data_IF_567476728447
#
_entry.id   IF_567476728447
#
_cell.length_a   1.000
_cell.length_b   1.000
_cell.length_c   1.000
_cell.angle_alpha   90.00
_cell.angle_beta   90.00
_cell.angle_gamma   90.00
#
_symmetry.space_group_name_H-M   'P 1'
#
loop_
_entity.id
_entity.type
_entity.pdbx_description
1 polymer ?
#
# COMPACT_ATOMS: atom_id res chain seq x y z
N UNK A 1 -7.94 -21.76 -1.45
CA UNK A 1 -8.32 -20.51 -2.70
C UNK A 1 -8.54 -21.72 -3.85
N UNK A 2 -9.07 -21.29 -5.19
CA UNK A 2 -9.01 -22.45 -6.21
C UNK A 2 -7.80 -21.86 -6.77
N UNK A 3 -6.86 -21.84 -6.81
CA UNK A 3 -5.29 -21.75 -7.09
C UNK A 3 -4.29 -22.38 -5.79
N UNK A 4 -5.05 -23.04 -5.05
CA UNK A 4 -3.96 -23.66 -4.03
C UNK A 4 -3.18 -22.71 -3.33
N UNK A 5 -3.01 -21.61 -3.36
CA UNK A 5 -1.92 -20.30 -2.48
C UNK A 5 -1.50 -19.77 -3.58
N UNK A 6 -0.87 -20.26 -4.77
CA UNK A 6 -0.45 -19.96 -5.97
C UNK A 6 -0.29 -18.61 -7.08
N UNK A 7 -1.28 -17.76 -6.48
CA UNK A 7 -1.75 -16.16 -7.27
C UNK A 7 -0.93 -16.13 -7.45
N UNK A 8 -0.27 -15.15 -7.08
CA UNK A 8 1.16 -14.33 -7.76
C UNK A 8 1.97 -14.97 -8.38
N UNK A 9 2.32 -16.27 -8.51
CA UNK A 9 3.40 -16.99 -9.13
C UNK A 9 2.37 -17.42 -10.99
N UNK A 10 1.08 -18.00 -10.09
CA UNK A 10 -0.12 -17.81 -11.66
C UNK A 10 -0.12 -16.36 -12.14
N UNK A 11 -0.53 -16.04 -11.68
CA UNK A 11 -0.88 -13.97 -12.11
C UNK A 11 0.48 -13.42 -13.31
N UNK A 12 2.06 -13.48 -12.33
CA UNK A 12 3.05 -13.00 -13.44
C UNK A 12 3.63 -14.31 -14.33
N UNK A 13 3.32 -15.28 -14.05
CA UNK A 13 3.31 -16.68 -15.59
C UNK A 13 2.62 -15.78 -16.61
N UNK A 14 1.54 -15.69 -16.86
CA UNK A 14 0.31 -15.01 -17.38
C UNK A 14 0.54 -13.66 -17.87
N UNK A 15 0.82 -12.96 -16.93
CA UNK A 15 1.19 -11.33 -17.47
C UNK A 15 2.63 -11.15 -18.36
N UNK A 16 3.26 -11.85 -17.59
CA UNK A 16 4.68 -11.62 -18.66
C UNK A 16 4.60 -12.96 -20.29
N UNK A 17 3.63 -13.50 -20.29
CA UNK A 17 2.96 -14.02 -21.40
C UNK A 17 2.93 -12.98 -22.35
N UNK A 18 1.72 -12.33 -21.52
CA UNK A 18 0.45 -11.68 -22.60
C UNK A 18 1.43 -10.21 -22.69
N UNK A 19 1.94 -9.96 -21.79
CA UNK A 19 3.20 -8.66 -22.44
C UNK A 19 4.32 -8.58 -23.07
N UNK A 20 4.47 -10.61 -23.36
CA UNK A 20 5.32 -10.85 -24.66
C UNK A 20 6.82 -10.72 -23.48
N UNK A 21 7.35 -10.44 -22.63
CA UNK A 21 8.51 -10.28 -21.72
C UNK A 21 9.20 -11.18 -21.92
N UNK A 22 8.86 -12.41 -21.62
CA UNK A 22 9.65 -13.95 -22.00
C UNK A 22 10.18 -13.58 -22.99
N UNK A 23 9.16 -13.51 -24.50
CA UNK A 23 10.09 -13.56 -25.30
C UNK A 23 11.27 -12.70 -25.75
N UNK A 24 10.45 -11.27 -25.67
CA UNK A 24 11.40 -9.88 -25.33
C UNK A 24 12.81 -10.12 -24.79
N UNK A 25 13.35 -10.41 -23.08
CA UNK A 25 13.76 -10.35 -22.96
C UNK A 25 14.58 -11.95 -22.71
N UNK A 26 14.42 -13.04 -23.84
CA UNK A 26 14.55 -14.55 -23.86
C UNK A 26 14.71 -15.01 -22.50
N UNK A 27 13.63 -15.03 -21.74
CA UNK A 27 13.40 -15.24 -20.07
C UNK A 27 13.57 -16.73 -20.16
N UNK A 28 14.40 -17.55 -19.39
CA UNK A 28 14.23 -18.82 -19.21
C UNK A 28 13.24 -19.28 -18.63
N UNK A 29 12.27 -19.68 -18.44
CA UNK A 29 10.95 -20.05 -17.85
C UNK A 29 11.10 -21.19 -16.66
N UNK A 30 11.88 -21.59 -16.52
CA UNK A 30 12.08 -22.39 -15.27
C UNK A 30 13.32 -21.70 -14.46
N UNK A 31 13.47 -20.82 -14.83
CA UNK A 31 14.53 -19.71 -14.02
C UNK A 31 13.31 -18.69 -13.49
N UNK A 32 12.32 -18.34 -14.28
CA UNK A 32 11.49 -17.26 -13.85
C UNK A 32 10.77 -18.17 -12.89
N UNK A 33 10.05 -18.99 -13.46
CA UNK A 33 9.03 -19.84 -12.29
C UNK A 33 9.72 -20.23 -10.87
N UNK A 34 11.38 -20.29 -11.09
CA UNK A 34 11.73 -20.46 -9.54
C UNK A 34 12.20 -19.28 -8.77
N UNK A 35 12.39 -18.17 -9.78
CA UNK A 35 12.19 -16.92 -9.46
C UNK A 35 11.19 -16.29 -8.46
N UNK A 36 9.69 -16.68 -8.92
CA UNK A 36 8.03 -16.48 -8.62
C UNK A 36 7.89 -16.95 -7.74
N UNK A 37 8.18 -18.56 -7.43
CA UNK A 37 8.45 -19.12 -6.42
C UNK A 37 8.87 -18.83 -5.25
N UNK A 38 10.30 -17.95 -5.15
CA UNK A 38 11.09 -17.37 -4.07
C UNK A 38 10.39 -16.31 -3.56
N UNK A 39 9.77 -15.62 -4.53
CA UNK A 39 8.93 -14.53 -4.15
C UNK A 39 7.70 -14.79 -3.32
N UNK A 40 6.88 -15.25 -4.20
CA UNK A 40 5.93 -16.11 -3.11
C UNK A 40 5.61 -16.73 -1.75
N UNK A 41 7.05 -17.68 -1.99
CA UNK A 41 7.26 -17.96 -0.35
C UNK A 41 7.80 -16.94 0.43
N UNK A 42 8.45 -16.58 -0.12
CA UNK A 42 8.77 -15.44 0.80
C UNK A 42 7.78 -14.63 1.56
N UNK A 43 6.81 -14.30 1.23
CA UNK A 43 5.55 -13.74 1.76
C UNK A 43 5.07 -14.86 2.94
N UNK A 44 4.97 -13.97 4.19
CA UNK A 44 4.15 -14.72 5.43
C UNK A 44 2.90 -14.75 5.53
N UNK A 45 2.36 -15.76 4.56
CA UNK A 45 0.92 -16.44 4.56
C UNK A 45 -0.17 -16.33 5.97
N UNK A 46 0.80 -15.80 7.02
CA UNK A 46 -0.12 -15.61 8.73
C UNK A 46 -0.11 -14.09 8.95
N UNK A 47 0.34 -13.07 7.57
CA UNK A 47 0.09 -12.26 7.69
C UNK A 47 -1.49 -11.94 6.99
N UNK A 48 -2.28 -11.09 7.90
CA UNK A 48 -3.54 -10.98 7.56
C UNK A 48 -3.48 -10.09 6.44
N UNK A 49 -2.87 -9.22 6.30
CA UNK A 49 -2.75 -7.84 4.53
C UNK A 49 -1.71 -8.31 4.14
N UNK A 50 -0.65 -8.11 4.82
CA UNK A 50 1.06 -8.15 4.23
C UNK A 50 1.40 -9.52 3.16
N UNK A 51 0.62 -10.04 2.52
CA UNK A 51 1.23 -11.10 1.74
C UNK A 51 0.98 -11.49 0.72
N UNK A 52 1.34 -12.84 -0.29
CA UNK A 52 1.49 -12.84 -1.39
C UNK A 52 -0.16 -12.50 -1.94
N UNK A 53 -0.88 -12.65 -1.63
CA UNK A 53 -2.20 -12.11 -2.10
C UNK A 53 -2.73 -10.65 -2.50
N UNK A 54 -2.08 -10.11 -1.44
CA UNK A 54 -1.93 -8.67 -1.49
C UNK A 54 -0.89 -8.04 -3.16
N UNK A 55 0.22 -8.71 -3.00
CA UNK A 55 1.17 -8.51 -3.84
C UNK A 55 0.65 -9.18 -5.07
N UNK A 56 -0.31 -9.86 -5.17
CA UNK A 56 -1.09 -10.44 -6.46
C UNK A 56 -2.21 -9.29 -6.75
N UNK A 57 -2.71 -8.49 -5.79
CA UNK A 57 -3.68 -7.72 -5.78
C UNK A 57 -2.75 -6.34 -6.52
N UNK A 58 -1.75 -5.84 -6.01
CA UNK A 58 -1.13 -4.71 -6.51
C UNK A 58 -0.73 -5.15 -7.76
N UNK A 59 -0.03 -6.27 -8.77
CA UNK A 59 0.17 -6.49 -9.46
C UNK A 59 -0.70 -6.39 -10.60
N UNK A 60 -1.90 -7.09 -10.21
CA UNK A 60 -2.92 -6.95 -10.83
C UNK A 60 -3.21 -5.40 -11.26
N UNK A 61 -3.14 -4.68 -10.05
CA UNK A 61 -3.96 -2.61 -10.48
C UNK A 61 -2.53 -2.28 -10.99
N UNK A 62 -1.60 -2.58 -10.98
CA UNK A 62 -0.48 -2.37 -11.48
C UNK A 62 -0.41 -2.44 -13.38
N UNK A 63 -0.49 -3.54 -13.30
CA UNK A 63 -1.34 -4.01 -14.93
C UNK A 63 -2.06 -3.05 -15.39
N UNK A 64 -3.36 -3.42 -15.12
CA UNK A 64 -4.41 -2.24 -15.35
C UNK A 64 -3.81 -0.74 -15.54
N UNK A 65 -2.90 -0.18 -14.35
CA UNK A 65 -2.34 1.07 -14.82
C UNK A 65 -1.00 1.15 -16.11
N UNK A 66 -0.30 0.23 -16.41
CA UNK A 66 0.32 0.28 -17.59
C UNK A 66 -0.52 -0.27 -18.58
N UNK A 67 -1.53 -0.14 -18.68
CA UNK A 67 -2.54 -0.67 -20.15
C UNK A 67 -3.79 1.10 -20.44
N UNK A 68 -3.21 1.75 -19.62
CA UNK A 68 -3.37 3.27 -19.53
C UNK A 68 -2.93 3.64 -20.82
N UNK A 69 -4.47 4.57 -21.73
CA UNK A 69 -3.71 4.99 -23.12
C UNK A 69 -2.12 5.34 -23.08
N UNK A 70 -2.14 6.74 -22.01
CA UNK A 70 -1.32 7.41 -22.00
C UNK A 70 0.38 6.70 -21.95
N UNK A 71 0.29 5.44 -20.77
CA UNK A 71 1.22 4.90 -20.68
C UNK A 71 1.59 3.51 -21.76
N UNK A 72 0.62 2.98 -22.28
CA UNK A 72 0.41 1.58 -23.40
C UNK A 72 1.63 2.00 -24.53
N UNK A 73 1.19 3.19 -24.73
CA UNK A 73 2.01 3.75 -25.94
C UNK A 73 3.13 4.70 -26.16
N UNK A 74 3.84 4.49 -24.33
CA UNK A 74 5.05 5.13 -24.16
C UNK A 74 6.32 4.44 -23.77
N UNK A 75 5.72 3.47 -22.66
CA UNK A 75 6.11 2.41 -21.96
C UNK A 75 7.30 1.51 -22.81
N UNK A 76 8.06 1.04 -22.30
CA UNK A 76 9.34 0.08 -23.02
C UNK A 76 8.92 -1.25 -22.68
N UNK A 77 9.36 -2.49 -23.04
CA UNK A 77 9.23 -3.78 -22.44
C UNK A 77 10.02 -3.21 -21.42
N UNK A 78 11.35 -2.81 -20.77
CA UNK A 78 11.86 -3.01 -20.04
C UNK A 78 11.04 -2.31 -18.65
N UNK A 79 10.76 -1.14 -19.15
CA UNK A 79 9.18 -0.39 -17.97
C UNK A 79 8.46 -1.39 -17.63
N UNK A 80 7.91 -2.31 -18.86
CA UNK A 80 6.22 -2.85 -17.99
C UNK A 80 7.09 -4.14 -17.12
N UNK A 81 8.72 -4.44 -17.30
CA UNK A 81 9.01 -5.64 -17.01
C UNK A 81 9.32 -5.29 -15.46
N UNK A 82 10.05 -3.73 -15.24
CA UNK A 82 10.11 -3.53 -13.87
C UNK A 82 8.99 -3.34 -12.94
N UNK A 83 8.14 -2.88 -13.93
CA UNK A 83 6.57 -2.23 -12.99
C UNK A 83 5.74 -3.71 -12.30
N UNK A 84 6.18 -4.45 -13.30
CA UNK A 84 4.86 -5.66 -12.75
C UNK A 84 6.37 -6.52 -12.03
N UNK A 85 7.29 -6.52 -12.18
CA UNK A 85 8.48 -7.22 -10.82
C UNK A 85 8.46 -6.63 -9.68
N UNK A 86 8.27 -5.12 -9.75
CA UNK A 86 8.50 -4.63 -8.59
C UNK A 86 6.89 -4.71 -7.27
N UNK A 87 5.70 -4.58 -8.48
CA UNK A 87 4.62 -5.11 -7.85
C UNK A 87 4.54 -6.22 -6.58
N UNK A 88 4.72 -7.22 -7.92
CA UNK A 88 5.37 -8.43 -7.32
C UNK A 88 6.19 -8.42 -5.91
N UNK A 89 7.10 -7.86 -5.71
CA UNK A 89 7.90 -7.88 -4.92
C UNK A 89 8.39 -6.76 -4.00
N UNK A 90 7.35 -6.11 -3.74
CA UNK A 90 7.31 -4.50 -2.98
C UNK A 90 7.10 -4.93 -1.15
N UNK A 91 6.92 -6.24 -1.04
CA UNK A 91 6.57 -6.69 0.21
C UNK A 91 7.08 -7.63 0.56
N UNK A 92 7.49 -8.14 -0.58
CA UNK A 92 8.64 -9.44 0.06
C UNK A 92 8.95 -9.71 1.77
N UNK A 93 8.34 -10.46 2.24
CA UNK A 93 9.59 -10.71 3.88
C UNK A 93 9.31 -9.64 4.90
N UNK A 94 7.41 -8.95 4.89
CA UNK A 94 7.24 -7.56 5.25
C UNK A 94 6.76 -8.65 6.85
N UNK A 95 7.26 -8.64 7.86
CA UNK A 95 7.38 -9.18 8.97
C UNK A 95 5.93 -8.88 9.92
N UNK A 96 4.82 -8.10 9.30
CA UNK A 96 3.52 -7.65 9.84
C UNK A 96 3.41 -6.91 10.63
N UNK A 97 4.59 -6.03 10.88
CA UNK A 97 4.67 -4.47 11.67
C UNK A 97 5.21 -3.59 10.60
N UNK A 98 4.85 -2.31 11.57
CA UNK A 98 5.57 -0.95 10.77
C UNK A 98 6.88 -0.87 10.99
N UNK A 99 7.66 0.67 10.54
CA UNK A 99 8.58 0.75 10.57
C UNK A 99 8.99 1.23 11.85
N UNK A 100 7.89 2.23 12.67
CA UNK A 100 7.93 2.80 14.12
C UNK A 100 8.25 1.43 14.84
N UNK A 101 7.66 0.15 14.89
CA UNK A 101 7.50 -0.74 15.99
C UNK A 101 9.08 -1.16 15.48
N UNK A 102 9.18 -1.76 14.26
CA UNK A 102 11.14 -2.00 13.84
C UNK A 102 11.89 -1.31 14.75
N UNK A 103 11.82 0.04 14.86
CA UNK A 103 12.79 1.03 15.05
C UNK A 103 12.66 1.18 16.67
N UNK A 104 11.55 0.96 17.57
CA UNK A 104 11.58 1.17 18.93
C UNK A 104 11.90 -0.49 20.06
N UNK A 105 11.82 -1.33 18.69
CA UNK A 105 11.97 -2.43 19.28
C UNK A 105 13.44 -2.79 18.91
N UNK A 106 14.73 -2.04 18.16
CA UNK A 106 15.76 -2.27 18.04
C UNK A 106 16.02 -3.62 17.26
N UNK A 107 15.21 -3.71 16.07
CA UNK A 107 14.88 -4.87 15.26
C UNK A 107 16.32 -5.00 14.24
N UNK A 108 16.90 -5.95 14.05
CA UNK A 108 18.12 -5.70 13.17
C UNK A 108 17.72 -5.14 11.90
N UNK A 109 17.04 -5.47 11.22
CA UNK A 109 16.54 -4.53 9.67
C UNK A 109 16.83 -2.63 10.48
N UNK A 110 16.31 -2.59 11.30
CA UNK A 110 16.32 -0.90 11.46
C UNK A 110 17.59 -0.64 11.63
N UNK A 111 18.46 -1.26 12.42
CA UNK A 111 20.15 -0.68 12.34
C UNK A 111 20.64 -1.33 10.77
N UNK A 112 20.48 -2.07 10.22
CA UNK A 112 21.02 -2.30 8.75
C UNK A 112 20.63 -1.26 7.95
N UNK A 113 19.47 -0.56 8.13
CA UNK A 113 18.93 0.53 6.86
C UNK A 113 19.13 1.79 8.02
N UNK A 114 19.54 1.87 8.81
CA UNK A 114 19.78 3.71 9.74
C UNK A 114 18.23 3.68 9.95
N UNK A 115 17.19 3.23 9.87
CA UNK A 115 16.27 3.54 10.38
C UNK A 115 15.47 4.36 9.48
N UNK A 116 15.79 4.70 7.89
CA UNK A 116 15.56 5.00 7.06
C UNK A 116 14.99 4.20 5.64
N UNK A 117 13.30 4.17 5.39
CA UNK A 117 12.93 3.38 4.82
C UNK A 117 12.83 1.79 4.66
N UNK A 118 12.98 1.46 6.26
CA UNK A 118 13.43 0.08 6.95
C UNK A 118 12.70 -1.13 5.88
N UNK A 119 11.36 -0.44 5.71
CA UNK A 119 10.82 -2.00 4.90
C UNK A 119 11.58 -2.44 3.80
N UNK A 120 10.68 -0.86 2.97
CA UNK A 120 11.16 -0.79 1.56
C UNK A 120 12.25 -1.21 1.34
N UNK A 121 13.23 -0.92 1.86
CA UNK A 121 14.55 -1.02 1.87
C UNK A 121 15.13 -2.89 1.80
N UNK A 122 14.70 -3.50 2.71
CA UNK A 122 14.51 -4.68 2.61
C UNK A 122 14.16 -5.74 1.83
N UNK A 123 12.42 -5.11 1.34
CA UNK A 123 12.05 -5.98 0.21
C UNK A 123 13.06 -5.53 -0.91
N UNK A 124 13.00 -4.74 -1.22
CA UNK A 124 14.28 -4.34 -1.97
C UNK A 124 15.47 -5.34 -1.78
N UNK A 125 16.03 -5.65 -1.28
CA UNK A 125 17.53 -6.30 -1.01
C UNK A 125 16.74 -7.98 -0.86
N UNK A 126 16.00 -8.02 -0.66
CA UNK A 126 15.75 -9.18 -0.52
C UNK A 126 15.01 -9.59 -2.52
N UNK A 127 14.60 -9.01 -2.99
CA UNK A 127 14.16 -9.08 -4.25
C UNK A 127 15.20 -9.09 -5.02
N UNK A 128 16.25 -8.44 -4.85
CA UNK A 128 17.41 -8.55 -5.30
C UNK A 128 18.81 -9.83 -4.89
N UNK A 129 18.61 -10.78 -3.86
CA UNK A 129 19.13 -11.42 -3.47
C UNK A 129 18.48 -12.95 -4.30
N UNK A 130 16.92 -12.59 -4.34
CA UNK A 130 16.12 -13.82 -5.25
C UNK A 130 16.32 -13.87 -6.74
N UNK A 131 16.74 -12.75 -7.03
CA UNK A 131 17.05 -12.08 -8.78
C UNK A 131 18.41 -12.76 -8.71
N UNK A 132 19.52 -12.70 -7.84
CA UNK A 132 20.56 -12.91 -8.41
C UNK A 132 20.83 -14.75 -8.23
N UNK A 133 20.43 -15.44 -7.18
CA UNK A 133 19.88 -16.63 -6.55
C UNK A 133 19.45 -17.52 -8.16
N UNK A 134 18.11 -16.78 -8.78
CA UNK A 134 17.63 -17.47 -9.50
C UNK A 134 18.11 -17.42 -11.05
N UNK A 135 19.19 -16.72 -11.15
CA UNK A 135 20.04 -16.36 -12.21
C UNK A 135 18.98 -16.10 -13.52
N UNK A 136 17.88 -15.49 -13.01
CA UNK A 136 17.01 -15.21 -13.73
C UNK A 136 17.69 -14.15 -15.40
N UNK A 137 17.81 -13.40 -15.05
CA UNK A 137 18.90 -12.65 -15.47
C UNK A 137 20.79 -12.70 -16.25
N UNK A 138 20.94 -13.99 -15.53
CA UNK A 138 22.58 -13.93 -15.52
C UNK A 138 22.79 -13.61 -17.41
N UNK A 139 21.98 -14.23 -18.42
CA UNK A 139 22.82 -14.19 -20.00
C UNK A 139 22.50 -12.63 -20.02
N UNK A 140 21.91 -11.52 -19.10
CA UNK A 140 22.61 -9.95 -19.66
C UNK A 140 23.28 -9.97 -19.21
N UNK A 141 23.80 -8.43 -19.99
CA UNK A 141 25.35 -8.07 -19.41
C UNK A 141 25.22 -7.43 -17.81
N UNK A 142 26.00 -7.42 -17.34
CA UNK A 142 26.20 -7.11 -16.06
C UNK A 142 25.82 -5.40 -15.71
N UNK A 143 26.16 -4.83 -16.40
CA UNK A 143 25.37 -3.12 -16.29
C UNK A 143 24.08 -3.30 -16.84
N UNK A 144 23.50 -4.15 -17.38
CA UNK A 144 22.21 -4.44 -17.96
C UNK A 144 21.26 -4.39 -16.13
N UNK A 145 22.23 -5.63 -15.67
CA UNK A 145 21.39 -6.30 -14.47
C UNK A 145 21.41 -5.82 -13.15
N UNK A 146 22.42 -5.01 -13.36
CA UNK A 146 22.48 -3.54 -12.18
C UNK A 146 21.53 -2.67 -12.01
N UNK A 147 21.76 -2.24 -13.27
CA UNK A 147 20.55 -1.16 -13.58
C UNK A 147 19.49 -1.26 -13.85
N UNK A 148 19.09 -2.63 -13.76
CA UNK A 148 17.42 -3.53 -13.34
C UNK A 148 17.96 -3.20 -11.77
N UNK A 149 18.43 -3.76 -11.27
CA UNK A 149 18.45 -3.90 -9.36
C UNK A 149 18.31 -2.14 -8.99
N UNK A 150 18.74 -1.52 -9.50
CA UNK A 150 18.45 -0.14 -9.31
C UNK A 150 17.26 0.58 -9.46
N UNK A 151 16.44 0.13 -10.21
CA UNK A 151 15.45 0.68 -10.93
C UNK A 151 14.34 -0.09 -10.24
N UNK A 152 14.20 -1.45 -9.88
CA UNK A 152 13.54 -2.03 -9.25
C UNK A 152 13.74 -1.26 -7.71
N UNK A 153 14.98 -1.34 -7.50
CA UNK A 153 15.08 -0.60 -6.04
C UNK A 153 14.49 0.95 -5.65
N UNK A 154 14.48 2.00 -6.52
CA UNK A 154 14.00 3.02 -6.85
C UNK A 154 12.39 2.68 -7.08
N UNK A 155 11.22 2.00 -7.69
CA UNK A 155 10.01 1.39 -7.51
C UNK A 155 9.85 1.42 -6.37
N UNK A 156 10.22 0.50 -6.15
CA UNK A 156 9.80 -0.32 -4.38
C UNK A 156 10.33 1.02 -3.16
N UNK A 157 11.04 1.63 -3.43
CA UNK A 157 11.45 2.49 -2.33
C UNK A 157 10.52 3.93 -2.28
N UNK A 158 9.60 3.86 -3.60
CA UNK A 158 8.67 4.56 -3.80
C UNK A 158 7.28 4.38 -2.73
N UNK A 159 7.46 3.08 -2.47
CA UNK A 159 5.81 2.81 -1.60
C UNK A 159 6.09 3.10 -0.01
N UNK A 160 7.18 3.44 0.19
CA UNK A 160 7.03 4.14 1.76
C UNK A 160 6.35 5.69 1.56
N UNK A 161 5.16 4.93 2.60
CA UNK A 161 4.03 5.75 2.51
C UNK A 161 4.45 6.75 3.57
N UNK A 162 5.57 7.22 4.25
CA UNK A 162 6.04 8.20 4.65
C UNK A 162 6.88 9.18 4.11
N UNK A 163 6.81 9.04 2.51
CA UNK A 163 7.10 10.03 1.60
C UNK A 163 6.08 10.51 0.81
N UNK A 164 4.97 9.82 0.77
CA UNK A 164 3.95 10.08 0.24
C UNK A 164 4.17 11.82 -0.80
N UNK A 165 4.26 12.60 0.45
CA UNK A 165 4.19 13.72 0.12
C UNK A 165 5.07 14.65 -0.62
N UNK A 166 6.45 13.93 -0.23
CA UNK A 166 7.16 14.04 -1.64
C UNK A 166 6.96 13.98 -3.53
N UNK A 167 6.37 12.45 -3.19
CA UNK A 167 6.07 12.02 -4.99
C UNK A 167 5.30 13.06 -5.10
N UNK A 168 3.76 13.17 -4.30
CA UNK A 168 2.95 14.29 -5.05
C UNK A 168 3.34 15.80 -5.35
N UNK A 169 3.97 16.22 -4.25
CA UNK A 169 4.10 17.34 -4.50
C UNK A 169 5.08 17.22 -5.92
N UNK A 170 5.61 16.75 -6.33
CA UNK A 170 6.71 16.52 -7.77
C UNK A 170 6.05 15.98 -8.69
N UNK A 171 5.16 15.38 -8.82
CA UNK A 171 3.76 15.08 -9.94
C UNK A 171 2.77 16.22 -9.65
N UNK A 172 2.51 16.92 -8.74
CA UNK A 172 1.27 18.09 -9.00
C UNK A 172 2.18 18.74 -9.46
N UNK A 173 3.46 19.34 -9.61
CA UNK A 173 4.34 20.94 -9.89
C UNK A 173 4.62 20.00 -11.21
N UNK A 174 4.91 18.51 -12.15
CA UNK A 174 5.16 18.27 -13.12
C UNK A 174 3.29 18.66 -13.87
N UNK A 175 2.46 18.37 -13.30
CA UNK A 175 1.33 18.82 -13.94
C UNK A 175 0.99 19.94 -14.11
N UNK A 176 0.83 20.82 -13.63
CA UNK A 176 0.79 22.03 -12.88
C UNK A 176 1.92 22.76 -14.42
N UNK A 177 2.97 22.51 -14.34
CA UNK A 177 4.00 23.19 -15.35
C UNK A 177 3.24 22.98 -16.80
N UNK A 178 2.96 21.34 -16.43
CA UNK A 178 2.64 20.84 -17.88
C UNK A 178 3.67 20.40 -19.05
N UNK A 179 4.96 20.24 -17.97
CA UNK A 179 6.06 19.50 -18.58
C UNK A 179 6.68 17.42 -18.51
N UNK A 180 6.05 17.07 -17.80
CA UNK A 180 5.71 15.94 -18.20
C UNK A 180 5.85 14.84 -19.17
N UNK A 181 6.97 14.80 -19.86
CA UNK A 181 7.42 14.22 -21.12
C UNK A 181 7.25 12.59 -20.73
N UNK A 182 6.68 11.44 -21.31
CA UNK A 182 6.84 10.53 -21.28
C UNK A 182 8.09 10.16 -22.36
N UNK A 183 8.07 10.67 -23.55
CA UNK A 183 9.89 10.67 -24.20
C UNK A 183 10.86 9.89 -23.07
N UNK A 184 11.59 10.47 -22.03
CA UNK A 184 12.16 10.71 -21.30
C UNK A 184 12.12 9.90 -20.33
N UNK A 185 13.01 9.09 -19.88
CA UNK A 185 13.38 7.51 -19.07
C UNK A 185 12.71 7.90 -17.84
N UNK A 186 13.58 9.39 -17.47
CA UNK A 186 13.39 9.45 -15.99
C UNK A 186 12.08 9.69 -15.92
N UNK A 187 11.30 10.64 -16.45
CA UNK A 187 9.54 11.22 -16.19
C UNK A 187 8.44 9.68 -16.35
N UNK A 188 8.97 8.44 -17.31
CA UNK A 188 8.21 7.18 -17.37
C UNK A 188 8.52 6.81 -16.09
N UNK A 189 10.18 6.46 -15.89
CA UNK A 189 9.96 5.93 -14.39
C UNK A 189 9.62 6.54 -12.68
N UNK A 190 9.40 7.84 -13.03
CA UNK A 190 8.74 8.21 -12.21
C UNK A 190 7.36 8.25 -11.95
N UNK A 191 6.45 8.01 -12.85
CA UNK A 191 5.13 7.65 -13.33
C UNK A 191 5.04 6.46 -13.03
N UNK A 192 5.74 5.37 -13.33
CA UNK A 192 5.69 4.37 -12.58
C UNK A 192 5.24 4.02 -11.37
N UNK A 193 6.70 4.68 -10.90
CA UNK A 193 6.73 4.99 -8.91
C UNK A 193 5.30 5.24 -8.73
N UNK A 194 4.84 6.41 -9.07
CA UNK A 194 3.30 6.68 -9.08
C UNK A 194 2.28 5.57 -9.16
N UNK A 195 2.45 5.06 -9.97
CA UNK A 195 1.08 4.18 -10.73
C UNK A 195 1.39 3.13 -9.56
N UNK A 196 2.69 2.55 -9.00
CA UNK A 196 2.78 1.55 -7.88
C UNK A 196 2.64 1.97 -6.80
N UNK A 197 2.90 3.09 -6.53
CA UNK A 197 2.11 3.88 -5.13
C UNK A 197 0.17 3.77 -5.43
N UNK A 198 -0.16 4.03 -6.52
CA UNK A 198 -1.23 3.99 -6.85
C UNK A 198 -2.01 2.35 -5.89
N UNK A 199 -1.04 1.55 -7.04
CA UNK A 199 -1.57 0.22 -7.00
C UNK A 199 -1.61 -0.58 -5.54
N UNK A 200 -0.97 -0.08 -4.79
CA UNK A 200 0.13 -0.66 -3.35
C UNK A 200 -1.37 0.08 -2.42
N UNK A 201 -2.04 1.27 -2.42
CA UNK A 201 -2.80 1.86 -1.99
C UNK A 201 -4.53 2.02 -2.36
N UNK A 202 -4.90 1.03 -3.55
CA UNK A 202 -5.80 1.24 -4.41
C UNK A 202 -7.10 0.69 -3.93
N UNK A 203 -6.85 -0.76 -2.63
CA UNK A 203 -8.15 -1.35 -2.03
C UNK A 203 -9.59 -0.23 -1.97
N UNK A 204 -9.04 0.87 -1.53
CA UNK A 204 -10.27 2.02 -1.64
C UNK A 204 -11.27 2.15 -2.92
N UNK A 205 -10.83 2.28 -3.83
CA UNK A 205 -10.90 2.19 -5.11
C UNK A 205 -11.57 0.66 -6.05
N UNK A 206 -11.39 -0.05 -5.17
CA UNK A 206 -12.07 -1.20 -5.49
C UNK A 206 -13.59 -1.60 -5.34
N UNK A 207 -14.90 -2.01 -5.70
CA UNK A 207 -15.74 -2.64 -5.47
C UNK A 207 -16.42 -2.44 -3.87
N UNK A 208 -17.07 -2.18 -3.26
CA UNK A 208 -17.29 -1.99 -1.88
C UNK A 208 -16.80 -3.40 -1.10
N UNK A 209 -17.39 -5.05 -2.13
CA UNK A 209 -16.77 -6.25 -1.09
C UNK A 209 -15.67 -6.21 -0.78
N UNK A 210 -14.65 -5.99 -2.35
CA UNK A 210 -13.32 -6.53 -2.15
C UNK A 210 -12.62 -5.28 -0.90
N UNK A 211 -13.20 -3.99 -1.34
CA UNK A 211 -12.43 -3.35 0.11
C UNK A 211 -12.94 -3.11 1.15
N UNK A 212 -14.11 -3.47 1.42
CA UNK A 212 -14.45 -3.97 2.27
C UNK A 212 -13.46 -4.80 3.74
N UNK A 213 -12.90 -6.50 2.67
CA UNK A 213 -12.15 -7.33 3.05
C UNK A 213 -10.96 -6.95 3.31
N UNK A 214 -10.20 -5.63 2.62
CA UNK A 214 -8.89 -5.46 2.44
C UNK A 214 -8.92 -4.89 4.03
N UNK A 215 -9.85 -3.83 4.19
CA UNK A 215 -9.95 -2.89 5.32
C UNK A 215 -10.14 -3.46 6.75
N UNK A 216 -10.79 -4.42 6.66
CA UNK A 216 -10.74 -5.66 7.46
C UNK A 216 -9.73 -6.60 7.98
N UNK A 217 -8.74 -7.12 6.70
CA UNK A 217 -7.37 -7.84 6.68
C UNK A 217 -6.40 -6.68 7.22
N UNK A 218 -5.76 -5.54 6.44
CA UNK A 218 -5.21 -4.36 6.94
C UNK A 218 -5.35 -4.01 8.40
N UNK A 219 -6.51 -3.49 9.28
CA UNK A 219 -7.25 -3.38 10.45
C UNK A 219 -6.46 -4.76 11.74
N UNK A 220 -6.51 -5.98 11.17
CA UNK A 220 -6.55 -6.80 11.86
C UNK A 220 -4.94 -6.78 12.19
N UNK A 221 -4.23 -6.88 10.97
CA UNK A 221 -3.07 -6.75 11.27
C UNK A 221 -2.59 -5.53 11.94
N UNK A 222 -2.89 -4.77 12.01
CA UNK A 222 -2.37 -3.52 13.04
C UNK A 222 -2.90 -3.70 14.50
N UNK A 223 -4.26 -4.00 14.35
CA UNK A 223 -4.40 -4.38 15.93
C UNK A 223 -3.89 -6.28 16.51
N UNK A 224 -3.02 -6.65 16.08
CA UNK A 224 -1.94 -7.56 16.06
C UNK A 224 -0.54 -7.10 16.61
N UNK A 225 -0.50 -5.93 16.12
CA UNK A 225 0.55 -5.21 16.06
C UNK A 225 0.61 -4.45 17.40
N UNK A 226 -0.07 -4.28 17.90
CA UNK A 226 -1.40 -3.25 18.94
C UNK A 226 -1.21 -4.02 19.93
N UNK A 227 -1.40 -5.65 19.93
CA UNK A 227 -1.28 -6.61 20.72
C UNK A 227 -0.02 -6.94 21.41
N UNK A 228 0.66 -7.07 20.51
CA UNK A 228 2.42 -7.42 20.93
C UNK A 228 2.73 -6.26 21.64
N UNK A 229 2.51 -4.61 20.90
CA UNK A 229 3.46 -3.55 21.62
C UNK A 229 2.19 -3.84 23.42
N UNK A 230 1.21 -4.04 23.76
CA UNK A 230 0.45 -3.76 24.85
C UNK A 230 1.03 -5.21 25.73
N UNK A 231 1.28 -6.82 25.15
CA UNK A 231 2.10 -8.06 25.68
C UNK A 231 3.52 -7.44 26.21
N UNK A 232 4.43 -5.92 25.74
CA UNK A 232 5.51 -6.22 25.87
C UNK A 232 5.82 -4.59 26.56
N UNK A 233 4.73 -4.26 27.21
CA UNK A 233 4.53 -2.96 27.95
C UNK A 233 5.25 -1.39 26.75
N UNK A 234 5.21 -1.52 25.75
CA UNK A 234 5.52 -0.92 24.71
C UNK A 234 3.93 0.08 24.64
N UNK A 235 4.54 1.60 24.72
CA UNK A 235 3.25 2.53 23.63
C UNK A 235 2.74 1.82 22.31
N UNK A 236 1.29 1.47 22.21
CA UNK A 236 0.39 1.17 21.34
C UNK A 236 0.72 2.20 20.34
N UNK A 237 0.98 1.75 19.12
CA UNK A 237 1.16 3.04 17.74
C UNK A 237 -0.15 3.54 17.34
N UNK A 238 -0.33 4.55 16.89
CA UNK A 238 -1.46 4.71 16.56
C UNK A 238 -2.28 3.92 14.99
N UNK A 239 -3.38 3.82 15.32
CA UNK A 239 -4.52 3.05 14.38
C UNK A 239 -4.31 1.29 15.07
N UNK A 240 -3.61 1.11 15.85
CA UNK A 240 -3.28 -0.10 16.24
C UNK A 240 -4.23 -0.79 17.35
N UNK A 241 -5.02 0.12 18.25
CA UNK A 241 -5.82 -0.14 19.24
C UNK A 241 -7.19 -0.86 19.10
N UNK A 242 -7.42 -1.97 19.00
CA UNK A 242 -8.97 -2.33 18.69
C UNK A 242 -9.38 -1.46 20.16
N UNK A 243 -9.77 -1.18 21.29
CA UNK A 243 -10.04 -0.85 21.72
C UNK A 243 -10.77 0.53 21.99
N UNK A 244 -10.12 1.14 20.99
CA UNK A 244 -10.45 3.00 20.54
C UNK A 244 -10.15 3.50 19.39
N UNK A 245 -9.65 2.68 18.45
CA UNK A 245 -9.74 2.59 17.16
C UNK A 245 -11.35 1.87 16.44
N UNK A 246 -11.72 2.01 15.63
CA UNK A 246 -12.47 1.54 14.50
C UNK A 246 -11.98 1.04 13.21
N UNK A 247 -12.67 0.36 12.19
CA UNK A 247 -12.28 0.10 10.93
C UNK A 247 -13.24 1.25 10.64
N UNK A 248 -13.98 1.75 10.59
CA UNK A 248 -15.08 2.46 9.98
C UNK A 248 -13.88 4.13 9.85
N UNK A 249 -13.18 4.22 11.58
CA UNK A 249 -12.67 5.50 11.54
C UNK A 249 -11.57 5.64 10.99
N UNK A 250 -10.71 4.22 10.95
CA UNK A 250 -9.29 4.32 10.57
C UNK A 250 -9.75 4.02 8.61
N UNK A 251 -10.56 3.80 8.40
CA UNK A 251 -10.67 4.12 6.75
C UNK A 251 -10.95 5.34 6.08
N UNK A 252 -11.58 6.22 6.80
CA UNK A 252 -12.08 7.31 6.41
C UNK A 252 -11.04 8.35 6.41
N UNK A 253 -10.19 8.08 7.48
CA UNK A 253 -8.97 8.66 7.57
C UNK A 253 -8.03 8.42 6.14
N UNK A 254 -7.85 7.59 6.45
CA UNK A 254 -7.06 6.63 5.50
C UNK A 254 -7.29 7.01 3.80
N UNK A 255 -8.97 7.38 3.88
CA UNK A 255 -9.55 7.61 2.03
C UNK A 255 -8.79 9.18 1.89
N UNK A 256 -8.97 9.97 2.95
CA UNK A 256 -8.71 11.35 3.42
C UNK A 256 -7.62 11.59 3.09
N UNK A 257 -6.84 11.41 3.79
CA UNK A 257 -5.33 12.36 3.89
C UNK A 257 -4.40 11.41 3.14
N UNK A 258 -4.75 9.96 2.68
CA UNK A 258 -3.89 9.01 1.96
C UNK A 258 -4.06 9.14 0.32
N UNK A 259 -5.50 8.12 0.22
CA UNK A 259 -5.63 7.65 -0.61
C UNK A 259 -6.19 9.21 -1.67
N UNK A 260 -7.18 9.45 -1.71
CA UNK A 260 -7.59 10.42 -2.51
C UNK A 260 -7.22 11.44 -2.89
N UNK A 261 -5.83 12.28 -2.36
CA UNK A 261 -5.10 13.01 -2.81
C UNK A 261 -4.10 12.30 -3.93
N UNK A 262 -3.69 11.17 -3.78
CA UNK A 262 -2.91 10.74 -4.48
C UNK A 262 -3.79 10.28 -5.91
N UNK A 263 -5.18 9.49 -5.78
CA UNK A 263 -6.03 9.70 -7.14
C UNK A 263 -6.46 10.71 -7.31
N UNK A 264 -6.48 11.47 -6.93
CA UNK A 264 -7.16 13.06 -7.89
C UNK A 264 -5.52 13.54 -8.79
N UNK A 265 -4.59 13.58 -8.02
CA UNK A 265 -3.21 13.73 -9.42
C UNK A 265 -3.17 12.36 -10.06
N UNK A 266 -3.17 11.46 -9.75
CA UNK A 266 -3.21 10.39 -10.82
C UNK A 266 -4.49 10.63 -12.07
N UNK A 267 -5.94 10.34 -11.39
CA UNK A 267 -6.96 11.32 -12.47
C UNK A 267 -6.63 12.16 -13.82
N UNK A 268 -5.97 13.40 -12.84
CA UNK A 268 -5.56 14.80 -13.55
C UNK A 268 -4.58 14.13 -14.69
N UNK A 269 -3.47 13.15 -14.38
CA UNK A 269 -2.52 12.90 -14.95
C UNK A 269 -2.96 11.70 -16.20
N UNK A 270 -4.14 10.79 -16.02
CA UNK A 270 -4.60 10.35 -17.17
C UNK A 270 -5.61 10.07 -17.77
N UNK A 271 -6.22 11.78 -17.72
CA UNK A 271 -7.28 11.86 -17.93
C UNK A 271 -7.39 12.23 -19.69
N UNK A 272 -8.53 11.60 -20.61
CA UNK A 272 -9.52 11.07 -20.03
C UNK A 272 -9.96 9.59 -19.93
N UNK A 273 -9.28 9.05 -18.85
CA UNK A 273 -9.79 7.69 -18.39
C UNK A 273 -10.83 7.11 -17.37
N UNK A 274 -12.02 6.20 -18.20
CA UNK A 274 -12.33 5.95 -17.72
C UNK A 274 -11.85 4.79 -16.25
N UNK A 275 -11.05 4.37 -16.65
CA UNK A 275 -10.56 3.53 -15.26
C UNK A 275 -10.75 4.83 -14.10
N UNK A 276 -9.81 5.90 -14.04
CA UNK A 276 -9.45 7.05 -13.35
C UNK A 276 -10.92 7.04 -12.68
N UNK A 277 -11.59 7.19 -13.78
CA UNK A 277 -12.89 8.06 -13.36
C UNK A 277 -13.93 6.55 -12.79
N UNK A 278 -13.80 5.61 -12.65
CA UNK A 278 -14.55 4.38 -12.21
C UNK A 278 -13.91 4.59 -10.51
N UNK A 279 -12.60 4.50 -10.22
CA UNK A 279 -11.75 4.34 -9.36
C UNK A 279 -12.01 5.47 -8.18
N UNK A 280 -12.27 6.53 -8.49
CA UNK A 280 -12.92 7.49 -7.88
C UNK A 280 -14.23 7.79 -7.42
N UNK A 281 -15.04 7.26 -8.47
CA UNK A 281 -16.28 6.51 -7.79
C UNK A 281 -17.04 6.31 -6.72
N UNK A 282 -15.73 4.94 -7.17
CA UNK A 282 -15.15 3.61 -6.05
C UNK A 282 -15.19 4.55 -4.42
N UNK A 283 -14.13 4.97 -4.58
CA UNK A 283 -13.42 5.92 -3.64
C UNK A 283 -13.83 6.41 -3.12
N UNK A 284 -15.14 7.31 -3.40
CA UNK A 284 -16.21 8.26 -2.79
C UNK A 284 -17.57 7.38 -2.09
N UNK A 285 -17.75 6.68 -3.27
CA UNK A 285 -18.56 5.71 -2.39
C UNK A 285 -18.62 4.83 -1.20
N UNK A 286 -17.11 4.38 -1.26
CA UNK A 286 -16.99 3.78 0.03
C UNK A 286 -16.75 4.59 1.48
N UNK A 287 -15.88 5.28 0.76
CA UNK A 287 -15.79 6.38 2.00
C UNK A 287 -17.49 6.45 2.34
N UNK A 288 -18.43 7.00 2.00
CA UNK A 288 -19.38 7.36 2.36
C UNK A 288 -20.36 6.24 3.14
N UNK A 289 -20.02 4.68 2.53
CA UNK A 289 -20.67 3.41 3.15
C UNK A 289 -19.67 3.23 4.58
N UNK A 290 -18.52 4.04 4.90
CA UNK A 290 -17.80 3.72 6.26
C UNK A 290 -18.24 5.09 7.16
N UNK A 291 -18.22 6.11 6.59
CA UNK A 291 -19.14 7.04 7.31
C UNK A 291 -20.55 6.99 7.74
N UNK A 292 -20.99 6.02 7.02
CA UNK A 292 -22.69 5.67 7.51
C UNK A 292 -22.43 4.35 8.37
N UNK A 293 -21.60 3.35 8.48
CA UNK A 293 -21.34 2.47 9.59
C UNK A 293 -20.93 3.06 10.79
N UNK A 294 -19.60 4.21 11.05
CA UNK A 294 -19.68 4.93 11.69
C UNK A 294 -20.85 5.52 12.38
N UNK A 295 -21.92 6.50 11.75
CA UNK A 295 -22.52 6.65 12.67
C UNK A 295 -23.80 5.83 13.48
N UNK A 296 -23.61 4.94 12.60
CA UNK A 296 -24.84 3.57 13.02
C UNK A 296 -24.08 3.18 14.28
N UNK A 297 -22.64 2.89 14.66
CA UNK A 297 -21.90 2.12 15.93
C UNK A 297 -21.70 3.62 17.04
N UNK A 298 -22.12 4.55 16.60
CA UNK A 298 -22.00 5.88 17.27
C UNK A 298 -23.06 6.10 18.16
N UNK A 299 -24.38 5.82 17.71
CA UNK A 299 -26.08 5.65 17.62
C UNK A 299 -26.35 4.50 18.78
N UNK A 300 -25.23 3.00 18.20
CA UNK A 300 -25.44 2.22 19.34
C UNK A 300 -25.23 2.44 20.54
N UNK A 301 -23.86 2.81 20.64
CA UNK A 301 -23.01 3.37 21.87
C UNK A 301 -23.52 4.21 22.81
N UNK A 302 -24.51 5.20 22.23
CA UNK A 302 -25.05 6.27 22.95
C UNK A 302 -26.50 5.75 23.46
N UNK A 303 -27.12 4.80 22.78
CA UNK A 303 -28.33 4.04 23.41
C UNK A 303 -27.83 3.10 24.28
N UNK A 304 -26.54 2.19 24.41
CA UNK A 304 -26.86 1.73 25.65
C UNK A 304 -26.17 2.07 26.83
N UNK A 305 -26.07 3.30 26.85
CA UNK A 305 -25.65 4.25 28.11
C UNK A 305 -26.50 5.42 28.14
N UNK A 306 -27.77 5.45 28.44
CA UNK A 306 -28.93 6.30 28.97
C UNK A 306 -28.86 7.40 30.22
N UNK A 307 -27.71 6.79 31.25
CA UNK A 307 -27.54 8.08 32.34
C UNK A 307 -26.25 8.02 32.67
N UNK A 308 -25.51 9.51 32.08
CA UNK A 308 -24.74 10.33 33.21
C UNK A 308 -26.19 11.26 33.76
N UNK A 309 -26.25 11.12 34.88
CA UNK A 309 -27.48 12.00 35.65
C UNK A 309 -26.97 13.56 36.12
N UNK A 310 -27.88 13.98 35.67
CA UNK A 310 -28.10 15.78 35.53
C UNK A 310 -27.69 15.86 37.14
N UNK A 311 -26.62 16.35 37.85
CA UNK A 311 -27.36 17.34 39.10
C UNK A 311 -28.57 18.17 39.59
N UNK A 312 -29.06 17.61 40.21
CA UNK A 312 -30.25 18.31 40.62
C UNK A 312 -29.33 19.47 41.64
N UNK A 313 -30.88 20.47 41.27
CA UNK A 313 -30.22 21.87 41.99
C UNK A 313 -30.72 21.95 43.17
N UNK A 314 -29.63 21.84 44.59
CA UNK A 314 -29.73 22.12 45.56
C UNK A 314 -30.41 23.24 46.17
N UNK A 315 -31.63 23.60 46.12
CA UNK A 315 -31.96 25.09 46.75
C UNK A 315 -32.37 24.66 48.42
N UNK A 316 -31.60 25.35 49.21
CA UNK A 316 -32.38 25.19 50.55
C UNK A 316 -31.39 26.74 51.57
N UNK A 317 -32.52 27.34 51.65
CA UNK A 317 -32.56 28.61 52.29
C UNK A 317 -31.47 28.67 53.07
N UNK A 318 -31.08 30.23 52.77
CA UNK A 318 -31.06 31.82 54.16
C UNK A 318 -30.73 31.00 55.95
N UNK A 319 -29.80 31.64 56.45
CA UNK A 319 -29.54 32.72 57.55
C UNK A 319 -28.54 33.26 57.28
N UNK A 320 -28.89 34.51 58.44
CA UNK A 320 -27.94 35.82 58.36
C UNK A 320 -26.67 35.85 58.83
N UNK A 321 -25.84 36.66 58.80
CA UNK A 321 -25.60 37.73 59.90
C UNK A 321 -24.38 38.60 59.32
N UNK A 322 -24.53 40.02 59.43
CA UNK A 322 -23.80 41.30 59.68
C UNK A 322 -22.46 41.41 59.03
N UNK A 323 -22.38 42.62 58.23
CA UNK A 323 -21.43 44.05 58.45
C UNK A 323 -20.18 44.16 58.32
N UNK A 324 -19.69 45.69 57.95
CA UNK A 324 -20.48 46.71 57.67
C UNK A 324 -20.25 47.15 56.19
#
# INVERSE_FOLDING_TARGET
GIWGGNSLVTLMCHLFNVCGLIHHFQLDMVKLHRFLGMVQEDYHSHNPYHNAVHAADVTQAMYCYIKETKLAEQLTPLDVFLGLMAAAAHDVDHPGVNQPFLIKTRHHLATLYQNTSVLESHHWRSTVGMLRESGLLSHLPADMSQDIEQQLGSLILATDINRQNEFLITLREHLDNQDMDLQLATHRHFILQIALKCADVCNPCREWELSRQWSERVCEEFYRQGDLERKFDLEISPLCDQQTDSVPAIQIGFISYIVEPLFEEWQRFTEPSMLSQIMMGHLHKNKACWSRLRYVHTLAETKTHPHAEEPEPEGGQEEAEDIP
#
